data_IF_115462335056
#
_entry.id   IF_115462335056
#
_cell.length_a   1.000
_cell.length_b   1.000
_cell.length_c   1.000
_cell.angle_alpha   90.00
_cell.angle_beta   90.00
_cell.angle_gamma   90.00
#
_symmetry.space_group_name_H-M   'P 1'
#
loop_
_entity.id
_entity.type
_entity.pdbx_description
1 polymer ?
#
# COMPACT_ATOMS: atom_id res chain seq x y z
N UNK A 1 -3.77 18.27 3.15
CA UNK A 1 -5.13 17.16 3.70
C UNK A 1 -5.39 17.59 4.85
N UNK A 2 -6.78 17.45 5.39
CA UNK A 2 -6.99 17.13 6.60
C UNK A 2 -6.99 15.81 7.39
N UNK A 3 -6.70 15.60 8.08
CA UNK A 3 -6.76 14.34 9.14
C UNK A 3 -8.38 13.96 8.60
N UNK A 4 -9.60 14.59 8.53
CA UNK A 4 -10.73 13.88 8.37
C UNK A 4 -11.02 13.66 7.08
N UNK A 5 -10.14 14.32 6.02
CA UNK A 5 -10.13 14.34 4.68
C UNK A 5 -9.38 12.91 4.37
N UNK A 6 -8.28 12.30 5.49
CA UNK A 6 -7.46 11.39 4.98
C UNK A 6 -8.13 10.15 5.75
N UNK A 7 -8.95 10.08 6.55
CA UNK A 7 -10.13 9.08 7.66
C UNK A 7 -11.04 8.68 6.33
N UNK A 8 -11.82 9.86 5.63
CA UNK A 8 -12.77 9.83 4.68
C UNK A 8 -12.32 8.99 3.32
N UNK A 9 -10.90 9.13 2.99
CA UNK A 9 -10.42 8.53 1.85
C UNK A 9 -9.82 7.52 2.41
N UNK A 10 -9.23 7.19 3.31
CA UNK A 10 -9.32 5.13 3.93
C UNK A 10 -10.44 4.93 3.30
N UNK A 11 -11.74 5.23 4.00
CA UNK A 11 -12.88 4.69 4.14
C UNK A 11 -13.13 4.33 3.07
N UNK A 12 -13.26 5.35 2.05
CA UNK A 12 -13.71 4.88 0.46
C UNK A 12 -13.21 3.89 -0.56
N UNK A 13 -11.52 3.81 0.22
CA UNK A 13 -10.90 3.40 -0.55
C UNK A 13 -11.09 1.43 -0.42
N UNK A 14 -11.36 1.06 1.22
CA UNK A 14 -11.84 0.44 1.68
C UNK A 14 -13.16 -0.67 1.61
N UNK A 15 -14.09 0.86 1.35
CA UNK A 15 -15.51 0.26 0.78
C UNK A 15 -15.40 -0.03 -0.95
N UNK A 16 -14.80 0.40 -1.62
CA UNK A 16 -13.93 0.13 -3.43
C UNK A 16 -13.49 -1.23 -3.26
N UNK A 17 -12.52 -1.14 -2.63
CA UNK A 17 -11.57 -2.26 -2.84
C UNK A 17 -11.70 -3.85 -1.74
N UNK A 18 -12.18 -3.49 -0.80
CA UNK A 18 -12.93 -4.76 0.49
C UNK A 18 -13.58 -5.89 -0.06
N UNK A 19 -13.19 -6.78 -0.06
CA UNK A 19 -14.60 -7.74 -0.99
C UNK A 19 -15.05 -8.32 0.19
N UNK A 20 -16.54 -8.43 0.06
CA UNK A 20 -17.85 -8.51 1.10
C UNK A 20 -17.24 -9.67 2.29
N UNK A 21 -16.76 -10.64 1.92
CA UNK A 21 -16.27 -11.60 3.11
C UNK A 21 -14.72 -11.79 2.82
N UNK A 22 -14.04 -10.52 2.96
CA UNK A 22 -12.57 -10.42 3.00
C UNK A 22 -12.58 -10.58 4.45
N UNK A 23 -10.97 -11.33 4.56
CA UNK A 23 -10.82 -11.41 6.07
C UNK A 23 -9.13 -11.47 6.37
N UNK A 24 -8.83 -10.56 7.32
CA UNK A 24 -7.00 -10.39 7.02
C UNK A 24 -6.57 -11.46 8.25
N UNK A 25 -5.35 -12.17 8.23
CA UNK A 25 -4.70 -12.20 9.16
C UNK A 25 -4.06 -11.64 10.06
N UNK A 26 -4.21 -11.63 10.88
CA UNK A 26 -3.16 -10.74 12.37
C UNK A 26 -2.18 -9.46 11.72
N UNK A 27 -1.15 -10.72 11.13
CA UNK A 27 0.00 -10.01 9.85
C UNK A 27 -0.19 -8.97 9.23
N UNK A 28 -1.77 -8.79 8.24
CA UNK A 28 -1.81 -8.32 7.58
C UNK A 28 -2.52 -6.73 8.46
N UNK A 29 -3.44 -7.73 9.66
CA UNK A 29 -4.29 -6.32 10.21
C UNK A 29 -3.30 -5.47 11.03
N UNK A 30 -2.30 -5.61 11.95
CA UNK A 30 -0.69 -4.91 12.04
C UNK A 30 -0.63 -3.97 10.63
N UNK A 31 -0.07 -4.41 9.70
CA UNK A 31 0.50 -3.35 8.55
C UNK A 31 -0.54 -2.55 8.33
N UNK A 32 -1.90 -2.93 8.00
CA UNK A 32 -2.91 -2.10 7.46
C UNK A 32 -3.22 -1.21 8.91
N UNK A 33 -3.61 -1.42 9.96
CA UNK A 33 -3.49 -0.38 10.91
C UNK A 33 -2.16 0.36 10.83
N UNK A 34 -1.09 -0.07 10.67
CA UNK A 34 0.01 1.11 10.57
C UNK A 34 0.17 1.82 9.65
N UNK A 35 -0.04 1.48 8.41
CA UNK A 35 -0.18 2.79 7.52
C UNK A 35 -1.22 3.56 7.77
N UNK A 36 -2.35 3.19 8.24
CA UNK A 36 -4.02 3.94 8.08
C UNK A 36 -3.87 4.80 9.28
N UNK A 37 -2.97 4.73 10.56
CA UNK A 37 -2.76 5.25 11.63
C UNK A 37 -1.03 6.64 11.18
N UNK A 38 -0.22 6.14 10.59
CA UNK A 38 0.66 6.52 9.81
C UNK A 38 0.46 7.62 9.35
N UNK A 39 -0.70 7.44 7.58
CA UNK A 39 -1.63 8.66 6.87
C UNK A 39 -2.34 9.20 7.65
N UNK A 40 -3.68 8.71 8.97
CA UNK A 40 -4.15 9.70 9.30
C UNK A 40 -3.71 10.56 10.20
N UNK A 41 -2.15 10.80 10.32
CA UNK A 41 -1.93 11.39 11.60
C UNK A 41 -1.20 12.53 10.72
N UNK A 42 -1.62 12.78 9.20
CA UNK A 42 -1.35 14.31 8.32
C UNK A 42 0.07 14.30 8.26
N UNK A 43 0.41 15.76 7.63
CA UNK A 43 1.68 15.44 6.46
C UNK A 43 2.59 15.54 6.79
N UNK A 44 3.13 15.65 8.00
CA UNK A 44 4.40 15.18 8.91
C UNK A 44 4.84 13.96 8.61
N UNK A 45 3.67 13.21 8.34
CA UNK A 45 4.11 11.41 8.23
C UNK A 45 3.94 11.25 7.31
N UNK A 46 3.72 11.74 6.05
CA UNK A 46 3.98 11.23 4.48
C UNK A 46 4.72 10.31 4.24
N UNK A 47 6.05 11.10 4.67
CA UNK A 47 7.27 10.18 4.36
C UNK A 47 7.09 8.86 4.99
N UNK A 48 6.89 8.68 6.39
CA UNK A 48 6.71 7.78 6.85
C UNK A 48 5.53 6.94 6.51
N UNK A 49 4.50 7.63 6.26
CA UNK A 49 3.43 6.57 5.48
C UNK A 49 3.90 5.65 3.75
N UNK A 50 4.62 6.27 3.36
CA UNK A 50 4.96 5.86 2.00
C UNK A 50 6.14 4.90 2.24
N UNK A 51 7.18 4.69 3.23
CA UNK A 51 8.13 4.10 3.28
C UNK A 51 7.19 2.98 3.46
N UNK A 52 6.66 2.77 5.22
CA UNK A 52 5.31 1.75 5.03
C UNK A 52 5.03 0.96 4.58
N UNK A 53 3.77 1.59 3.24
CA UNK A 53 3.40 1.39 2.40
C UNK A 53 4.42 0.59 1.14
N UNK A 54 5.89 1.03 0.81
CA UNK A 54 6.49 0.34 0.16
C UNK A 54 7.32 -0.99 1.11
N UNK A 55 7.39 -1.05 2.22
CA UNK A 55 8.03 -2.26 3.09
C UNK A 55 7.25 -3.56 2.97
N UNK A 56 6.01 -2.84 3.87
CA UNK A 56 5.05 -3.53 3.55
C UNK A 56 4.26 -4.33 2.70
N UNK A 57 4.28 -3.99 1.26
CA UNK A 57 3.72 -4.59 -0.12
C UNK A 57 4.94 -5.03 -0.40
N UNK A 58 6.30 -5.03 -0.11
CA UNK A 58 7.51 -5.83 -0.76
C UNK A 58 7.34 -7.30 -0.03
N UNK A 59 6.93 -7.34 1.94
CA UNK A 59 6.43 -8.08 2.48
C UNK A 59 5.60 -9.23 2.45
N UNK A 60 4.40 -8.75 1.75
CA UNK A 60 3.36 -9.33 1.14
C UNK A 60 3.58 -9.85 -0.17
N UNK A 61 4.01 -9.12 -0.91
CA UNK A 61 5.16 -9.88 -1.95
C UNK A 61 5.22 -11.02 -2.09
N UNK A 62 6.35 -10.98 -0.98
CA UNK A 62 7.14 -12.52 -0.79
C UNK A 62 7.11 -12.96 -0.46
N UNK A 63 5.91 -13.22 0.35
CA UNK A 63 5.05 -13.85 2.02
C UNK A 63 3.74 -14.69 0.49
N UNK A 64 3.15 -13.82 -0.63
CA UNK A 64 2.64 -14.80 -1.68
C UNK A 64 3.58 -15.30 -2.80
N UNK A 65 4.84 -15.16 -2.88
CA UNK A 65 5.72 -15.77 -3.77
C UNK A 65 7.11 -15.51 -3.60
N UNK A 66 7.02 -17.20 -2.42
CA UNK A 66 8.11 -16.61 -1.22
C UNK A 66 9.01 -17.53 -2.58
N UNK A 67 9.25 -17.72 -3.83
CA UNK A 67 10.09 -19.00 -4.37
C UNK A 67 10.78 -17.91 -5.58
N UNK A 68 10.02 -16.67 -5.60
CA UNK A 68 10.92 -15.30 -6.61
C UNK A 68 11.29 -14.36 -5.72
N UNK A 69 12.82 -14.54 -6.46
CA UNK A 69 13.78 -13.91 -6.23
C UNK A 69 13.64 -12.21 -6.63
N UNK A 70 12.99 -12.32 -7.92
CA UNK A 70 12.55 -11.02 -8.60
C UNK A 70 11.53 -10.12 -8.10
N UNK A 71 12.05 -8.63 -7.54
CA UNK A 71 10.41 -8.02 -7.11
C UNK A 71 9.39 -8.13 -8.25
N UNK A 72 9.96 -7.28 -9.40
CA UNK A 72 9.20 -6.89 -10.47
C UNK A 72 8.30 -8.50 -10.87
N UNK A 73 8.93 -9.34 -11.07
CA UNK A 73 8.26 -11.26 -10.52
C UNK A 73 6.97 -10.96 -10.70
N UNK A 74 7.45 -10.57 -9.15
CA UNK A 74 6.35 -10.93 -7.60
C UNK A 74 5.36 -10.26 -8.33
N UNK A 75 5.03 -8.89 -8.64
CA UNK A 75 4.16 -7.92 -8.91
C UNK A 75 3.69 -8.52 -10.25
N UNK A 76 3.89 -9.08 -11.28
CA UNK A 76 3.36 -9.72 -12.27
C UNK A 76 2.45 -10.84 -11.80
N UNK A 77 2.94 -11.80 -10.81
CA UNK A 77 2.35 -12.80 -10.58
C UNK A 77 1.14 -12.55 -9.53
N UNK A 78 1.39 -11.38 -9.04
CA UNK A 78 -0.58 -10.86 -8.28
C UNK A 78 -0.75 -10.98 -9.62
N UNK A 79 -2.83 -10.74 -8.51
CA UNK A 79 -4.12 -10.71 -9.59
C UNK A 79 -4.46 -9.14 -9.31
N UNK A 80 -3.56 -8.28 -9.39
CA UNK A 80 -4.18 -7.02 -9.17
C UNK A 80 -4.28 -6.40 -10.81
N UNK A 81 -5.00 -4.99 -11.03
CA UNK A 81 -5.19 -5.00 -12.23
C UNK A 81 -3.65 -4.37 -12.99
N UNK A 82 -3.46 -4.28 -14.05
CA UNK A 82 -2.11 -3.93 -14.53
C UNK A 82 -1.74 -2.12 -14.28
N UNK A 83 -3.15 -1.44 -14.34
CA UNK A 83 -2.80 -0.50 -13.94
C UNK A 83 -2.15 -0.13 -12.06
N UNK A 84 -2.87 -0.81 -11.16
CA UNK A 84 -2.48 -1.24 -9.27
C UNK A 84 -1.12 -1.95 -10.11
N UNK A 85 -0.51 -2.77 -10.71
CA UNK A 85 0.94 -3.37 -10.76
C UNK A 85 1.80 -1.88 -10.54
N UNK A 86 1.35 -0.84 -11.80
CA UNK A 86 2.31 -0.01 -12.25
C UNK A 86 2.23 0.94 -11.46
N UNK A 87 0.90 1.40 -10.41
CA UNK A 87 0.90 1.84 -9.05
C UNK A 87 1.97 1.68 -7.52
N UNK A 88 1.98 0.40 -7.43
CA UNK A 88 2.87 -0.69 -7.12
C UNK A 88 4.13 -0.11 -7.35
N UNK A 89 4.93 -0.27 -8.67
CA UNK A 89 6.00 -0.05 -9.07
C UNK A 89 6.63 1.24 -8.89
N UNK A 90 5.95 2.50 -9.53
CA UNK A 90 5.59 3.38 -8.81
C UNK A 90 6.09 4.07 -6.97
N UNK A 91 5.67 3.20 -6.63
CA UNK A 91 5.62 3.40 -4.76
C UNK A 91 7.37 3.31 -4.82
N UNK A 92 7.64 1.78 -5.17
CA UNK A 92 8.94 1.32 -5.26
C UNK A 92 10.14 2.32 -5.45
N UNK A 93 9.88 3.02 -6.63
CA UNK A 93 10.23 4.37 -7.27
C UNK A 93 10.28 5.18 -6.32
N UNK A 94 9.21 5.74 -5.70
CA UNK A 94 9.50 6.79 -5.19
C UNK A 94 9.93 6.34 -3.75
N UNK A 95 9.92 5.75 -3.06
CA UNK A 95 10.57 5.02 -1.73
C UNK A 95 12.19 4.83 -2.41
N UNK A 96 12.60 4.47 -3.17
CA UNK A 96 14.01 4.90 -3.66
C UNK A 96 14.68 5.84 -4.25
N UNK A 97 13.85 6.59 -4.81
CA UNK A 97 14.67 8.52 -5.32
C UNK A 97 14.15 9.30 -3.88
N UNK A 98 13.48 9.08 -3.23
CA UNK A 98 13.31 10.35 -1.96
C UNK A 98 14.51 9.84 -0.64
N UNK A 99 15.14 10.68 -0.32
CA UNK A 99 16.23 11.53 0.52
C UNK A 99 14.97 12.05 1.64
N UNK A 100 14.15 11.86 2.26
CA UNK A 100 13.24 12.92 2.77
C UNK A 100 12.95 14.43 2.32
N UNK A 101 12.32 14.31 0.94
CA UNK A 101 11.65 15.04 0.06
C UNK A 101 10.30 15.83 0.47
N UNK A 102 10.02 17.28 0.49
CA UNK A 102 8.63 17.12 -0.04
C UNK A 102 7.83 16.23 -0.51
N UNK A 103 7.17 15.28 0.25
CA UNK A 103 6.32 14.47 -0.66
C UNK A 103 4.99 14.77 -0.78
N UNK A 104 4.25 15.51 -1.78
CA UNK A 104 3.01 16.11 -2.23
C UNK A 104 2.39 14.63 -1.67
N UNK A 105 0.41 15.37 -1.03
CA UNK A 105 -0.36 14.72 -1.22
C UNK A 105 -1.40 13.74 -2.16
N UNK A 106 -0.73 14.03 -3.04
CA UNK A 106 -0.98 13.05 -4.18
C UNK A 106 -0.20 12.09 -4.22
N UNK A 107 1.24 11.96 -3.82
CA UNK A 107 2.39 10.95 -3.84
C UNK A 107 1.93 9.99 -2.57
N UNK A 108 1.56 10.47 -1.56
CA UNK A 108 1.05 9.50 -0.47
C UNK A 108 -0.64 8.59 -0.75
N UNK A 109 -1.46 9.55 -1.42
CA UNK A 109 -2.84 9.15 -1.93
C UNK A 109 -2.06 7.97 -2.06
N UNK A 110 -1.46 7.97 -3.44
CA UNK A 110 -0.86 6.91 -4.44
C UNK A 110 -0.19 5.88 -3.97
N UNK A 111 0.34 6.38 -3.00
CA UNK A 111 1.50 4.89 -2.10
C UNK A 111 0.55 4.65 -1.08
N UNK A 112 -0.82 4.71 -0.43
CA UNK A 112 -1.65 3.84 0.60
C UNK A 112 -2.42 3.44 -0.84
N UNK A 113 -3.05 3.99 -1.82
CA UNK A 113 -3.96 3.39 -2.73
C UNK A 113 -3.15 2.10 -3.22
N UNK A 114 -2.12 2.56 -3.62
CA UNK A 114 -1.26 0.82 -4.55
C UNK A 114 -0.98 -0.35 -3.57
N UNK A 115 -0.79 -0.16 -1.93
CA UNK A 115 -0.79 -1.03 -0.72
C UNK A 115 -1.87 -1.24 -0.48
N UNK A 116 -3.49 -0.66 -0.46
CA UNK A 116 -4.52 -0.90 -0.32
C UNK A 116 -5.02 -2.13 -1.20
N UNK A 117 -4.59 -1.50 -2.91
CA UNK A 117 -5.13 -2.63 -3.60
C UNK A 117 -4.29 -4.04 -3.49
N UNK A 118 -2.82 -3.94 -3.14
CA UNK A 118 -2.38 -5.33 -2.87
C UNK A 118 -2.98 -6.00 -1.45
N UNK A 119 -3.11 -5.35 -0.55
CA UNK A 119 -3.43 -6.41 0.73
C UNK A 119 -5.39 -6.57 0.28
N UNK A 120 -6.44 -6.08 -0.26
CA UNK A 120 -7.30 -6.47 -1.07
C UNK A 120 -7.95 -7.13 -1.95
N UNK A 121 -6.83 -7.29 -2.54
CA UNK A 121 -6.91 -8.33 -3.61
C UNK A 121 -5.87 -8.85 -4.17
N UNK A 122 -4.95 -9.62 -3.01
CA UNK A 122 -4.56 -10.71 -2.44
C UNK A 122 -5.32 -11.94 -2.62
N UNK A 123 -4.71 -12.78 -3.66
CA UNK A 123 -5.50 -13.84 -3.87
C UNK A 123 -4.02 -15.34 -2.71
N UNK A 124 -4.79 -15.81 -1.79
CA UNK A 124 -3.93 -16.96 -1.22
C UNK A 124 -4.65 -18.45 -1.55
N UNK A 125 -4.59 -18.46 -2.95
CA UNK A 125 -4.71 -20.15 -3.53
C UNK A 125 -4.10 -21.26 -2.60
#
# INVERSE_FOLDING_TARGET
MTDHDRSQYIATLEKRLKPSNFWVTDFLSHRLMDVEWSFCCGEGENWSTIKRCAEYSRDILRIIHPQVLDLDECIELTTVSSQAKDNIRELFVLEALCDEPKVTEEQVCNAVTAFFQLVFTRDFA
#
